data_IF_772521277749
#
_entry.id   IF_772521277749
#
_cell.length_a   1.000
_cell.length_b   1.000
_cell.length_c   1.000
_cell.angle_alpha   90.00
_cell.angle_beta   90.00
_cell.angle_gamma   90.00
#
_symmetry.space_group_name_H-M   'P 1'
#
loop_
_entity.id
_entity.type
_entity.pdbx_description
1 polymer ?
#
# COMPACT_ATOMS: atom_id res chain seq x y z
N UNK A 1 -11.73 12.99 -13.83
CA UNK A 1 -11.29 12.14 -14.79
C UNK A 1 -10.15 11.56 -14.29
N UNK A 2 -10.27 9.90 -14.62
CA UNK A 2 -9.20 9.14 -14.30
C UNK A 2 -8.14 9.76 -15.13
N UNK A 3 -6.23 9.57 -14.90
CA UNK A 3 -5.39 10.36 -15.15
C UNK A 3 -4.40 9.38 -15.38
N UNK A 4 -3.19 9.12 -15.57
CA UNK A 4 -2.27 8.13 -15.98
C UNK A 4 -2.54 6.39 -16.14
N UNK A 5 -3.11 6.64 -16.97
CA UNK A 5 -3.27 5.29 -17.74
C UNK A 5 -2.41 4.23 -18.15
N UNK A 6 -0.82 4.12 -18.11
CA UNK A 6 0.24 4.11 -18.40
C UNK A 6 0.25 2.45 -17.46
N UNK A 7 -0.64 2.24 -16.81
CA UNK A 7 -0.50 0.94 -16.01
C UNK A 7 -1.98 0.34 -15.90
N UNK A 8 -2.44 0.83 -17.04
CA UNK A 8 -4.03 -0.25 -16.81
C UNK A 8 -4.00 -1.07 -17.59
N UNK A 9 -4.38 -2.09 -17.33
CA UNK A 9 -4.43 -3.13 -17.52
C UNK A 9 -5.64 -4.21 -17.27
N UNK A 10 -6.02 -5.28 -18.29
CA UNK A 10 -6.88 -6.53 -18.02
C UNK A 10 -6.35 -6.99 -16.86
N UNK A 11 -7.67 -7.31 -15.67
CA UNK A 11 -7.55 -8.13 -15.03
C UNK A 11 -9.02 -8.07 -13.94
N UNK A 12 -8.86 -9.05 -12.46
CA UNK A 12 -9.94 -8.88 -11.69
C UNK A 12 -10.34 -7.12 -11.68
N UNK A 13 -11.63 -6.69 -11.17
CA UNK A 13 -12.04 -5.72 -11.14
C UNK A 13 -12.31 -5.14 -9.34
N UNK A 14 -12.30 -6.42 -8.50
CA UNK A 14 -11.81 -6.43 -7.35
C UNK A 14 -10.80 -5.85 -7.38
N UNK A 15 -9.70 -6.12 -7.46
CA UNK A 15 -8.45 -5.94 -7.66
C UNK A 15 -8.02 -4.31 -7.66
N UNK A 16 -8.64 -3.93 -8.42
CA UNK A 16 -8.51 -2.07 -8.62
C UNK A 16 -9.28 -1.62 -7.79
N UNK A 17 -10.33 -2.24 -7.07
CA UNK A 17 -11.10 -1.92 -5.94
C UNK A 17 -10.01 -2.02 -4.51
N UNK A 18 -9.46 -2.77 -4.44
CA UNK A 18 -8.22 -2.96 -3.47
C UNK A 18 -6.95 -1.57 -3.44
N UNK A 19 -6.70 -1.76 -4.82
CA UNK A 19 -5.82 -0.65 -4.87
C UNK A 19 -6.15 0.97 -4.83
N UNK A 20 -8.25 1.29 -5.04
CA UNK A 20 -8.32 2.42 -4.62
C UNK A 20 -8.17 2.79 -3.01
N UNK A 21 -8.70 1.64 -1.68
CA UNK A 21 -9.20 1.32 -0.95
C UNK A 21 -7.69 1.48 -0.32
N UNK A 22 -6.56 0.79 -0.55
CA UNK A 22 -5.22 1.00 -0.29
C UNK A 22 -4.62 2.19 -0.19
N UNK A 23 -5.00 2.86 -1.51
CA UNK A 23 -4.20 4.41 -1.60
C UNK A 23 -4.98 5.91 -1.07
N UNK A 24 -5.99 5.36 -0.79
CA UNK A 24 -7.47 6.37 -0.40
C UNK A 24 -7.16 6.43 1.27
N UNK A 25 -6.98 5.41 1.76
CA UNK A 25 -6.81 5.40 3.29
C UNK A 25 -8.12 5.74 4.19
N UNK A 26 -9.41 5.38 3.41
CA UNK A 26 -10.25 5.59 3.94
C UNK A 26 -10.94 5.02 5.45
N UNK A 27 -11.88 5.74 6.00
CA UNK A 27 -12.41 5.51 7.27
C UNK A 27 -13.41 4.17 7.17
N UNK A 28 -13.91 3.40 8.42
CA UNK A 28 -14.58 2.52 8.17
C UNK A 28 -15.80 2.39 7.47
N UNK A 29 -16.31 3.11 7.69
CA UNK A 29 -17.71 4.14 7.63
C UNK A 29 -17.65 4.36 5.30
N UNK A 30 -16.42 5.13 5.33
CA UNK A 30 -16.78 5.50 3.85
C UNK A 30 -16.22 4.18 3.12
N UNK A 31 -15.49 2.97 3.62
CA UNK A 31 -15.31 2.12 2.67
C UNK A 31 -16.28 1.76 2.52
N UNK A 32 -17.17 1.21 3.67
CA UNK A 32 -18.36 -0.10 3.63
C UNK A 32 -19.51 0.97 2.24
N UNK A 33 -19.48 2.50 2.47
CA UNK A 33 -20.21 3.41 1.44
C UNK A 33 -19.74 2.70 0.60
N UNK A 34 -18.31 3.45 -0.15
CA UNK A 34 -17.40 2.77 -1.36
C UNK A 34 -17.79 1.45 -2.16
N UNK A 35 -17.59 0.36 -1.03
CA UNK A 35 -17.97 -1.38 -1.29
C UNK A 35 -19.12 -1.37 -1.69
N UNK A 36 -20.45 -0.76 -0.94
CA UNK A 36 -21.54 -0.89 -1.62
C UNK A 36 -22.17 -0.15 -2.68
N UNK A 37 -21.44 1.17 -3.00
CA UNK A 37 -21.74 1.71 -4.46
C UNK A 37 -21.22 0.75 -5.56
N UNK A 38 -19.96 0.28 -5.47
CA UNK A 38 -19.30 -0.34 -6.42
C UNK A 38 -19.90 -1.52 -6.24
N UNK A 39 -20.49 -2.25 -5.50
CA UNK A 39 -21.03 -3.58 -5.82
C UNK A 39 -22.09 -3.78 -6.56
N UNK A 40 -23.39 -2.28 -5.87
CA UNK A 40 -24.57 -1.99 -6.58
C UNK A 40 -24.25 -1.77 -8.51
N UNK A 41 -22.97 -1.61 -8.74
CA UNK A 41 -22.26 -1.15 -10.25
C UNK A 41 -22.17 -2.19 -11.18
N UNK A 42 -21.84 -3.34 -9.96
CA UNK A 42 -20.74 -4.11 -11.13
C UNK A 42 -21.96 -5.75 -11.74
N UNK A 43 -21.38 -6.60 -12.57
CA UNK A 43 -22.21 -7.53 -13.32
C UNK A 43 -21.92 -8.47 -11.87
N UNK A 44 -23.29 -9.13 -11.39
CA UNK A 44 -22.84 -10.38 -10.33
C UNK A 44 -22.10 -11.49 -10.92
N UNK A 45 -22.15 -11.77 -11.89
CA UNK A 45 -21.08 -12.92 -12.55
C UNK A 45 -19.66 -12.12 -12.48
N UNK A 46 -18.94 -11.14 -12.43
CA UNK A 46 -17.87 -10.36 -12.02
C UNK A 46 -17.39 -10.52 -10.31
N UNK A 47 -18.68 -10.98 -9.68
CA UNK A 47 -18.37 -10.43 -8.29
C UNK A 47 -18.89 -11.45 -7.40
N UNK A 48 -19.12 -12.80 -7.66
CA UNK A 48 -18.96 -13.79 -6.70
C UNK A 48 -17.96 -13.96 -6.37
N UNK A 49 -18.00 -14.05 -5.03
CA UNK A 49 -16.73 -13.94 -3.94
C UNK A 49 -15.44 -12.50 -3.91
N UNK A 50 -16.30 -11.76 -4.28
CA UNK A 50 -15.52 -10.10 -4.24
C UNK A 50 -14.94 -9.99 -2.49
N UNK A 51 -15.97 -10.35 -1.35
CA UNK A 51 -14.96 -10.22 -0.52
C UNK A 51 -14.16 -10.44 0.32
N UNK A 52 -13.76 -11.97 -0.43
CA UNK A 52 -12.63 -12.68 -0.20
C UNK A 52 -11.51 -12.36 -1.07
N UNK A 53 -11.77 -12.07 -2.34
CA UNK A 53 -10.94 -11.37 -3.13
C UNK A 53 -10.17 -10.03 -2.63
N UNK A 54 -11.24 -9.19 -2.17
CA UNK A 54 -10.92 -8.04 -1.90
C UNK A 54 -10.21 -8.10 -0.43
N UNK A 55 -10.22 -9.00 0.72
CA UNK A 55 -9.35 -9.72 1.50
C UNK A 55 -7.82 -9.98 0.94
N UNK A 56 -7.81 -10.67 -0.01
CA UNK A 56 -6.43 -11.10 -0.53
C UNK A 56 -5.77 -10.29 -1.28
N UNK A 57 -6.44 -9.26 -1.85
CA UNK A 57 -5.82 -8.29 -2.84
C UNK A 57 -5.44 -7.30 -1.93
N UNK A 58 -6.27 -6.71 -0.91
CA UNK A 58 -5.44 -5.57 0.17
C UNK A 58 -4.41 -6.03 0.69
N UNK A 59 -4.40 -7.73 1.06
CA UNK A 59 -2.92 -7.95 1.67
C UNK A 59 -2.15 -8.04 1.17
N UNK A 60 -1.55 -8.78 -0.47
CA UNK A 60 -1.02 -7.94 -1.74
C UNK A 60 -0.58 -6.53 -1.48
N UNK A 61 -1.54 -5.81 -1.30
CA UNK A 61 -1.07 -4.21 -1.66
C UNK A 61 -0.54 -4.04 -0.53
N UNK A 62 -0.50 -4.44 0.97
CA UNK A 62 0.31 -4.29 2.05
C UNK A 62 1.53 -4.15 1.51
N UNK A 63 1.64 -5.43 1.36
CA UNK A 63 3.10 -6.29 1.34
C UNK A 63 3.81 -5.45 -0.42
N UNK A 64 3.03 -5.50 -1.41
CA UNK A 64 3.80 -4.67 -2.80
C UNK A 64 3.90 -3.17 -1.96
N UNK A 65 2.94 -2.51 -1.42
CA UNK A 65 3.23 -1.00 -1.37
C UNK A 65 4.68 -0.76 -0.21
N UNK A 66 4.65 -1.57 0.61
CA UNK A 66 5.96 -2.17 1.67
C UNK A 66 7.29 -2.05 0.69
N UNK A 67 7.48 -2.62 -0.26
CA UNK A 67 8.41 -3.17 -1.50
C UNK A 67 8.87 -2.23 -2.13
N UNK A 68 7.62 -1.85 -2.68
CA UNK A 68 7.80 -0.43 -3.90
C UNK A 68 8.36 0.87 -2.72
N UNK A 69 7.95 1.02 -1.71
CA UNK A 69 8.24 2.34 -1.20
C UNK A 69 9.65 2.35 -0.09
N UNK A 70 9.79 1.00 0.27
CA UNK A 70 10.89 0.69 0.45
C UNK A 70 12.19 1.11 -0.37
N UNK A 71 12.29 0.39 -2.04
CA UNK A 71 13.23 0.85 -2.83
C UNK A 71 13.10 2.36 -3.28
N UNK A 72 12.14 3.04 -3.08
CA UNK A 72 11.77 4.37 -3.38
C UNK A 72 12.16 5.56 -2.49
N UNK A 73 12.34 5.24 -1.57
CA UNK A 73 12.74 5.61 -0.26
C UNK A 73 14.30 5.30 -0.09
N UNK A 74 15.01 4.14 -0.15
CA UNK A 74 16.30 3.91 -0.04
C UNK A 74 17.39 4.80 -1.45
N UNK A 75 16.51 4.79 -2.62
CA UNK A 75 16.46 5.60 -3.39
C UNK A 75 16.96 7.10 -2.95
N UNK A 76 15.93 7.76 -2.35
CA UNK A 76 15.66 9.13 -2.07
C UNK A 76 17.03 9.56 -0.71
N UNK A 77 17.06 8.55 -0.02
CA UNK A 77 18.24 8.55 1.24
C UNK A 77 19.85 8.60 0.69
N UNK A 78 19.96 7.86 -0.28
CA UNK A 78 21.05 7.76 -1.35
C UNK A 78 20.96 8.85 -1.90
N UNK A 79 20.29 9.42 -2.59
CA UNK A 79 20.79 10.25 -3.27
C UNK A 79 20.17 12.18 -2.52
N UNK A 80 20.09 11.67 -1.36
CA UNK A 80 20.25 13.06 -0.13
C UNK A 80 18.99 13.90 -0.54
N UNK A 81 17.65 13.36 -0.75
CA UNK A 81 16.55 14.52 -1.28
C UNK A 81 16.44 13.71 -3.14
N UNK A 82 15.99 14.89 -3.25
CA UNK A 82 14.99 16.04 -2.47
C UNK A 82 13.57 14.79 -1.88
N UNK A 83 13.68 14.91 -0.60
CA UNK A 83 12.68 14.52 0.19
C UNK A 83 10.97 15.38 0.23
N UNK A 84 10.20 14.62 -0.43
CA UNK A 84 8.73 15.11 -0.21
C UNK A 84 7.85 15.40 1.37
N UNK A 85 8.54 15.22 2.02
CA UNK A 85 8.20 15.10 3.07
C UNK A 85 9.28 14.99 4.05
N UNK A 86 9.34 15.79 5.40
CA UNK A 86 9.84 15.77 6.13
C UNK A 86 10.59 14.61 6.58
N UNK A 87 11.72 14.04 6.98
CA UNK A 87 12.52 12.89 7.02
C UNK A 87 11.91 11.69 8.06
N UNK A 88 11.68 12.37 9.07
CA UNK A 88 10.95 11.50 10.11
C UNK A 88 9.51 11.03 9.38
N UNK A 89 8.49 12.22 9.13
CA UNK A 89 7.78 11.45 8.36
C UNK A 89 7.34 10.46 7.33
N UNK A 90 8.59 10.37 6.78
CA UNK A 90 8.93 9.03 5.65
C UNK A 90 9.30 7.68 6.66
N UNK A 91 9.92 7.92 7.57
CA UNK A 91 10.44 6.81 8.53
C UNK A 91 9.10 6.22 9.10
N UNK A 92 8.06 7.11 9.83
CA UNK A 92 6.75 6.96 10.41
C UNK A 92 6.08 6.07 9.25
N UNK A 93 5.76 6.40 8.14
CA UNK A 93 5.06 6.26 7.29
C UNK A 93 5.53 4.58 6.58
N UNK A 94 6.97 4.99 6.37
CA UNK A 94 7.63 3.06 6.13
C UNK A 94 7.36 2.32 7.17
N UNK A 95 7.96 2.73 8.99
CA UNK A 95 7.07 1.73 9.57
C UNK A 95 6.39 1.09 9.61
N UNK A 96 5.25 1.92 9.30
CA UNK A 96 3.60 1.68 9.75
C UNK A 96 3.38 0.39 8.15
N UNK A 97 3.87 0.79 7.26
CA UNK A 97 3.89 -0.25 5.98
C UNK A 97 4.40 -1.28 6.18
N UNK A 98 5.71 -1.18 6.55
CA UNK A 98 6.31 -2.43 6.99
C UNK A 98 5.70 -3.49 7.84
N UNK A 99 5.12 -3.18 9.12
CA UNK A 99 4.14 -3.61 9.90
C UNK A 99 3.08 -3.89 9.01
N UNK A 100 2.14 -3.69 8.92
CA UNK A 100 1.11 -3.63 8.12
C UNK A 100 1.05 -4.94 7.42
N UNK A 101 2.17 -5.15 6.58
CA UNK A 101 2.72 -6.17 5.57
C UNK A 101 3.29 -7.15 6.01
N UNK A 102 3.76 -7.02 7.32
CA UNK A 102 4.29 -7.90 8.10
C UNK A 102 3.21 -9.04 9.23
N UNK A 103 2.41 -8.19 8.93
CA UNK A 103 1.16 -9.35 10.01
C UNK A 103 0.19 -9.80 8.76
N UNK A 104 0.86 -9.94 7.35
CA UNK A 104 0.29 -10.80 6.12
C UNK A 104 0.93 -11.68 5.46
N UNK A 105 2.62 -11.10 5.60
CA UNK A 105 3.23 -11.54 4.77
C UNK A 105 4.12 -12.93 5.43
N UNK A 106 3.71 -12.87 6.65
CA UNK A 106 4.07 -14.29 7.52
C UNK A 106 5.78 -14.08 8.15
N UNK A 107 6.36 -12.50 8.28
CA UNK A 107 7.33 -11.92 8.30
C UNK A 107 7.77 -11.88 9.82
N UNK A 108 8.76 -11.79 10.17
CA UNK A 108 9.25 -11.60 12.16
C UNK A 108 7.98 -10.16 11.92
N UNK A 109 7.89 -10.38 13.36
CA UNK A 109 6.93 -9.47 14.56
C UNK A 109 7.16 -7.86 14.11
N UNK A 110 6.57 -7.04 14.50
CA UNK A 110 6.34 -5.41 14.01
C UNK A 110 8.31 -5.18 14.48
N UNK A 111 8.25 -3.62 13.28
CA UNK A 111 9.89 -3.39 13.60
C UNK A 111 9.65 -1.92 14.17
N UNK A 112 10.77 -1.35 14.80
CA UNK A 112 10.43 -0.09 15.22
C UNK A 112 10.79 0.78 14.68
N UNK A 113 10.70 2.36 14.81
CA UNK A 113 10.98 3.12 13.99
C UNK A 113 12.31 3.79 13.58
N UNK A 114 12.81 2.83 14.67
CA UNK A 114 14.60 3.61 15.15
C UNK A 114 15.91 2.29 14.44
N UNK A 115 14.84 0.89 13.88
CA UNK A 115 15.82 0.10 12.99
C UNK A 115 15.53 0.51 11.50
N UNK A 116 14.13 1.01 11.61
CA UNK A 116 13.78 1.52 10.00
C UNK A 116 14.89 2.47 9.62
N UNK A 117 15.23 3.73 10.26
CA UNK A 117 15.68 4.89 10.06
C UNK A 117 17.49 3.80 10.04
N UNK A 118 17.79 3.36 11.03
CA UNK A 118 19.08 2.52 11.08
C UNK A 118 19.30 2.01 10.10
N UNK A 119 18.39 0.89 9.22
CA UNK A 119 18.66 0.72 8.04
C UNK A 119 18.65 1.11 6.83
N UNK A 120 18.03 2.50 6.43
CA UNK A 120 18.15 4.05 5.29
C UNK A 120 19.22 4.53 5.47
N UNK A 121 19.75 4.92 7.09
CA UNK A 121 21.11 5.55 7.28
C UNK A 121 22.18 4.43 6.58
N UNK A 122 21.93 3.32 7.42
CA UNK A 122 23.39 2.72 6.66
C UNK A 122 23.08 2.04 5.17
N UNK A 123 22.45 2.01 4.59
CA UNK A 123 22.10 1.81 3.37
C UNK A 123 22.85 3.49 2.23
N UNK A 124 22.64 4.59 2.91
CA UNK A 124 22.93 5.89 2.23
C UNK A 124 24.47 5.81 2.45
N UNK A 125 25.09 4.89 3.36
CA UNK A 125 26.67 5.36 3.42
C UNK A 125 26.30 6.51 4.85
N UNK A 126 25.56 6.59 5.40
CA UNK A 126 25.74 7.42 6.87
C UNK A 126 24.77 6.92 8.26
#
# INVERSE_FOLDING_TARGET
VFLDWELALWGDPVYDLAVHIHKMGYQPEERERLTSLWKRRMAEEHTTGWEHDLAVHLSHERVKSAIVDAVRYARLFAANGPFPYPEHQLMASMTAKLNAAHAVWGTPGPIAPATVDAAFRAWSGR
#
